data_IF_919228044852
#
_entry.id   IF_919228044852
#
_cell.length_a   1.000
_cell.length_b   1.000
_cell.length_c   1.000
_cell.angle_alpha   90.00
_cell.angle_beta   90.00
_cell.angle_gamma   90.00
#
_symmetry.space_group_name_H-M   'P 1'
#
loop_
_entity.id
_entity.type
_entity.pdbx_description
1 polymer ?
#
# COMPACT_ATOMS: atom_id res chain seq x y z
N UNK A 1 53.63 40.95 -47.91
CA UNK A 1 53.77 41.74 -48.77
C UNK A 1 52.96 42.68 -49.41
N UNK A 2 52.86 44.21 -49.66
CA UNK A 2 52.42 44.77 -50.20
C UNK A 2 52.22 44.76 -51.57
N UNK A 3 51.18 45.52 -51.96
CA UNK A 3 50.35 46.90 -52.46
C UNK A 3 49.50 46.98 -53.59
N UNK A 4 48.59 47.91 -52.96
CA UNK A 4 47.77 48.74 -53.87
C UNK A 4 46.77 48.89 -54.83
N UNK A 5 46.30 49.49 -56.05
CA UNK A 5 45.94 50.64 -55.42
C UNK A 5 44.24 51.52 -56.18
N UNK A 6 43.54 51.92 -55.75
CA UNK A 6 42.88 53.27 -56.06
C UNK A 6 42.36 53.40 -58.06
N UNK A 7 41.46 53.73 -58.19
CA UNK A 7 40.69 54.51 -59.12
C UNK A 7 39.23 55.16 -58.61
N UNK A 8 39.37 56.46 -59.16
CA UNK A 8 38.20 57.37 -58.96
C UNK A 8 37.59 58.35 -60.30
N UNK A 9 36.41 58.03 -59.72
CA UNK A 9 35.99 59.51 -60.08
C UNK A 9 35.27 59.28 -61.94
N UNK A 10 34.37 60.29 -62.39
CA UNK A 10 33.73 61.08 -61.66
C UNK A 10 31.95 61.42 -62.00
N UNK A 11 31.25 62.59 -61.19
CA UNK A 11 30.52 63.46 -61.27
C UNK A 11 29.49 63.60 -62.73
N UNK A 12 28.23 63.65 -63.26
CA UNK A 12 27.51 64.00 -63.92
C UNK A 12 26.40 64.73 -63.13
N UNK A 13 25.98 65.86 -63.25
CA UNK A 13 24.95 66.35 -62.19
C UNK A 13 23.75 66.81 -63.87
N UNK A 14 22.42 66.14 -63.41
CA UNK A 14 21.74 66.62 -64.55
C UNK A 14 20.81 67.03 -63.32
N UNK A 15 20.30 68.34 -63.47
CA UNK A 15 18.72 68.54 -62.29
C UNK A 15 17.89 68.85 -63.54
N UNK A 16 16.51 68.23 -63.02
CA UNK A 16 15.39 68.55 -63.78
C UNK A 16 14.45 68.93 -62.22
N UNK A 17 13.50 69.74 -62.73
CA UNK A 17 13.28 70.59 -62.05
C UNK A 17 11.44 69.84 -62.39
N UNK A 18 10.69 69.80 -60.86
CA UNK A 18 9.15 70.09 -60.44
C UNK A 18 8.35 69.27 -61.27
N UNK A 19 7.42 68.54 -59.99
CA UNK A 19 5.99 68.95 -59.56
C UNK A 19 5.59 68.05 -58.11
N UNK A 20 5.14 69.05 -57.64
CA UNK A 20 4.41 68.27 -55.97
C UNK A 20 3.16 68.04 -56.36
N UNK A 21 3.13 66.74 -55.88
CA UNK A 21 2.14 65.83 -54.49
C UNK A 21 2.60 65.49 -53.60
N UNK A 22 1.83 66.61 -52.51
CA UNK A 22 2.13 66.00 -51.06
C UNK A 22 1.21 64.84 -51.04
N UNK A 23 1.56 63.94 -50.71
CA UNK A 23 1.26 62.67 -50.19
C UNK A 23 1.32 62.28 -48.65
N UNK A 24 0.54 62.66 -47.70
CA UNK A 24 0.56 62.67 -46.21
C UNK A 24 0.70 61.11 -45.70
N UNK A 25 2.17 60.52 -45.89
CA UNK A 25 1.99 58.95 -45.38
C UNK A 25 1.80 59.07 -43.75
N UNK A 26 1.10 58.84 -43.42
CA UNK A 26 0.73 58.24 -42.09
C UNK A 26 1.74 57.28 -41.51
N UNK A 27 2.29 57.55 -40.92
CA UNK A 27 3.82 56.64 -40.20
C UNK A 27 2.66 55.73 -39.55
N UNK A 28 2.72 54.52 -39.77
CA UNK A 28 2.28 53.49 -39.24
C UNK A 28 2.57 52.75 -37.63
N UNK A 29 2.14 53.09 -36.62
CA UNK A 29 2.85 52.91 -35.21
C UNK A 29 3.36 51.48 -35.48
N UNK A 30 4.61 51.26 -34.87
CA UNK A 30 5.18 50.12 -34.66
C UNK A 30 4.14 48.66 -33.86
N UNK A 31 3.68 47.90 -34.92
CA UNK A 31 2.57 46.76 -34.02
C UNK A 31 3.60 45.91 -32.82
N UNK A 32 3.91 46.35 -31.62
CA UNK A 32 4.43 46.00 -30.77
C UNK A 32 3.93 44.46 -30.66
N UNK A 33 4.20 43.42 -30.45
CA UNK A 33 3.75 41.81 -30.65
C UNK A 33 3.21 42.08 -29.34
N UNK A 34 1.48 41.72 -29.20
CA UNK A 34 1.54 41.30 -28.17
C UNK A 34 2.03 39.92 -27.10
N UNK A 35 2.91 40.26 -25.95
CA UNK A 35 3.24 39.38 -25.47
C UNK A 35 2.21 38.03 -24.82
N UNK A 36 1.71 36.99 -25.59
CA UNK A 36 1.43 35.87 -25.62
C UNK A 36 1.25 35.84 -24.06
N UNK A 37 0.45 35.57 -23.18
CA UNK A 37 0.43 35.47 -21.53
C UNK A 37 1.10 34.08 -21.48
N UNK A 38 2.27 34.36 -20.47
CA UNK A 38 3.13 33.14 -20.12
C UNK A 38 1.81 32.17 -19.05
N UNK A 39 1.36 31.60 -19.80
CA UNK A 39 0.57 30.10 -18.72
C UNK A 39 1.48 29.56 -18.52
N UNK A 40 1.95 29.43 -17.46
CA UNK A 40 2.81 29.00 -15.99
C UNK A 40 1.72 27.40 -15.71
N UNK A 41 1.92 26.97 -16.57
CA UNK A 41 1.72 25.35 -16.21
C UNK A 41 2.30 25.06 -15.24
N UNK A 42 1.35 24.87 -14.31
CA UNK A 42 1.46 24.07 -12.82
C UNK A 42 2.54 23.01 -13.16
N UNK A 43 3.30 22.47 -11.95
CA UNK A 43 4.17 21.16 -12.27
C UNK A 43 2.85 20.03 -12.15
N UNK A 44 3.22 18.90 -12.88
CA UNK A 44 2.32 17.55 -12.37
C UNK A 44 2.04 17.39 -11.03
N UNK A 45 0.99 16.71 -10.53
CA UNK A 45 1.10 16.65 -9.16
C UNK A 45 1.99 15.21 -8.67
N UNK A 46 2.37 15.18 -7.66
CA UNK A 46 3.39 14.28 -7.05
C UNK A 46 2.44 12.66 -7.22
N UNK A 47 3.11 11.57 -6.96
CA UNK A 47 1.44 10.46 -6.99
C UNK A 47 2.64 9.05 -6.47
N UNK A 48 2.01 8.61 -5.37
CA UNK A 48 2.64 7.54 -5.09
C UNK A 48 1.70 6.30 -4.93
N UNK A 49 1.77 5.35 -5.33
CA UNK A 49 0.83 4.43 -5.19
C UNK A 49 1.51 3.51 -3.80
N UNK A 50 0.55 2.71 -2.97
CA UNK A 50 0.47 1.66 -2.36
C UNK A 50 -0.57 0.46 -2.30
N UNK A 51 0.46 -0.58 -1.54
CA UNK A 51 -0.26 -2.16 -1.65
C UNK A 51 -0.60 -2.10 -0.19
N UNK A 52 -1.32 -3.29 0.36
CA UNK A 52 -1.30 -3.38 1.43
C UNK A 52 -2.32 -5.27 1.15
N UNK A 53 -1.31 -6.13 1.85
CA UNK A 53 -1.84 -7.07 2.18
C UNK A 53 -2.53 -7.71 3.78
N UNK A 54 -3.23 -8.71 3.81
CA UNK A 54 -3.74 -9.03 5.17
C UNK A 54 -2.60 -9.94 5.97
N UNK A 55 -3.08 -10.81 6.46
CA UNK A 55 -2.67 -11.65 7.67
C UNK A 55 -1.63 -12.69 6.96
N UNK A 56 -0.53 -12.33 7.05
CA UNK A 56 0.67 -13.35 6.15
C UNK A 56 1.15 -14.29 7.97
N UNK A 57 0.23 -15.42 7.84
CA UNK A 57 0.26 -16.35 8.98
C UNK A 57 0.37 -17.92 8.64
N UNK A 58 1.92 -18.02 8.94
CA UNK A 58 2.59 -19.25 7.98
C UNK A 58 2.33 -20.43 9.24
N UNK A 59 1.39 -21.13 9.16
CA UNK A 59 0.83 -22.43 9.60
C UNK A 59 1.78 -23.13 9.51
N UNK A 60 2.38 -24.55 10.06
CA UNK A 60 2.98 -25.60 9.79
C UNK A 60 3.72 -26.35 7.89
N UNK A 61 1.94 -26.17 7.69
CA UNK A 61 1.82 -26.58 6.29
C UNK A 61 2.69 -25.56 5.36
N UNK A 62 2.42 -24.36 5.32
CA UNK A 62 2.83 -23.64 5.09
C UNK A 62 4.56 -23.25 4.95
N UNK A 63 4.95 -23.02 6.04
CA UNK A 63 6.50 -23.35 6.09
C UNK A 63 7.23 -24.25 5.31
N UNK A 64 6.43 -25.74 5.81
CA UNK A 64 7.07 -26.67 5.21
C UNK A 64 7.03 -26.77 3.70
N UNK A 65 5.87 -26.48 3.09
CA UNK A 65 5.89 -26.18 1.57
C UNK A 65 6.79 -25.40 1.28
N UNK A 66 7.48 -24.45 1.78
CA UNK A 66 8.86 -23.48 1.12
C UNK A 66 9.87 -23.94 1.77
N UNK A 67 9.87 -25.06 2.52
CA UNK A 67 11.38 -26.13 2.99
C UNK A 67 11.99 -25.98 1.80
N UNK A 68 13.94 -25.82 2.14
CA UNK A 68 14.59 -26.19 0.62
C UNK A 68 15.58 -26.98 1.48
N UNK A 69 16.69 -27.36 0.98
CA UNK A 69 17.36 -28.57 1.61
C UNK A 69 18.80 -27.54 2.57
N UNK A 70 18.81 -26.25 2.70
CA UNK A 70 19.84 -25.25 3.62
C UNK A 70 18.38 -24.17 3.99
N UNK A 71 17.20 -24.44 4.06
CA UNK A 71 16.41 -23.31 4.71
C UNK A 71 15.22 -23.23 4.13
N UNK A 72 14.28 -22.04 3.92
CA UNK A 72 13.01 -21.84 3.40
C UNK A 72 13.50 -20.53 1.91
N UNK A 73 12.10 -20.83 1.44
CA UNK A 73 12.19 -20.25 0.28
C UNK A 73 10.67 -19.78 0.09
N UNK A 74 10.15 -18.63 0.74
CA UNK A 74 8.67 -18.13 0.62
C UNK A 74 8.13 -17.48 -0.39
N UNK A 75 9.29 -17.21 -1.80
CA UNK A 75 9.27 -16.00 -3.08
C UNK A 75 7.82 -17.13 -4.28
N UNK A 76 8.13 -18.42 -4.06
CA UNK A 76 7.51 -19.18 -5.06
C UNK A 76 6.02 -19.15 -4.82
N UNK A 77 5.53 -19.06 -3.05
CA UNK A 77 4.68 -18.91 -2.93
C UNK A 77 3.50 -17.68 -3.18
N UNK A 78 4.25 -16.47 -3.78
CA UNK A 78 3.95 -15.38 -3.24
C UNK A 78 3.85 -14.93 -5.46
N UNK A 79 4.22 -15.84 -6.14
CA UNK A 79 5.13 -15.38 -7.42
C UNK A 79 3.82 -14.40 -8.44
N UNK A 80 2.50 -14.62 -8.16
CA UNK A 80 1.25 -14.63 -8.65
C UNK A 80 1.28 -13.41 -8.34
N UNK A 81 1.83 -12.47 -6.99
CA UNK A 81 1.03 -11.66 -6.64
C UNK A 81 2.25 -10.63 -7.06
N UNK A 82 3.68 -10.92 -6.72
CA UNK A 82 4.49 -10.08 -6.39
C UNK A 82 5.05 -8.88 -7.50
N UNK A 83 4.51 -9.40 -8.66
CA UNK A 83 4.52 -7.84 -9.47
C UNK A 83 3.93 -7.02 -8.70
N UNK A 84 2.41 -6.97 -8.08
CA UNK A 84 1.83 -5.77 -7.90
C UNK A 84 2.86 -4.93 -6.45
N UNK A 85 3.07 -5.99 -5.66
CA UNK A 85 3.83 -6.01 -4.68
C UNK A 85 5.11 -4.77 -5.08
N UNK A 86 6.23 -5.50 -5.64
CA UNK A 86 7.67 -5.07 -6.49
C UNK A 86 7.35 -3.92 -6.77
N UNK A 87 5.79 -3.56 -7.53
CA UNK A 87 5.98 -2.07 -8.58
C UNK A 87 4.83 -1.08 -8.13
N UNK A 88 4.55 -1.28 -6.28
CA UNK A 88 3.88 -0.36 -6.27
C UNK A 88 5.46 0.31 -5.53
N UNK A 89 4.98 1.83 -5.32
CA UNK A 89 5.79 2.27 -4.54
C UNK A 89 6.20 2.44 -3.07
N UNK A 90 4.92 1.65 -2.33
CA UNK A 90 4.92 1.36 -0.86
C UNK A 90 3.86 0.34 -0.88
N UNK A 91 4.67 -0.86 -0.43
CA UNK A 91 4.15 -2.05 0.31
C UNK A 91 3.82 -2.48 1.68
N UNK A 92 2.80 -3.11 2.22
CA UNK A 92 2.61 -3.10 3.14
C UNK A 92 2.17 -4.94 3.35
N UNK A 93 2.38 -5.29 5.27
CA UNK A 93 1.58 -6.31 5.40
C UNK A 93 1.82 -6.12 6.25
N UNK A 94 0.70 -7.53 7.05
CA UNK A 94 0.64 -8.04 8.68
C UNK A 94 1.35 -9.10 8.59
N UNK A 95 2.64 -8.86 9.21
CA UNK A 95 3.29 -10.14 9.34
C UNK A 95 2.83 -10.93 11.13
N UNK A 96 1.86 -11.83 11.03
CA UNK A 96 1.16 -12.26 12.11
C UNK A 96 1.68 -13.55 12.62
N UNK A 97 2.70 -13.42 12.98
CA UNK A 97 3.37 -14.05 14.04
C UNK A 97 5.01 -13.76 14.21
N UNK A 98 5.71 -13.78 15.07
CA UNK A 98 7.60 -13.68 15.79
C UNK A 98 8.06 -14.05 14.51
N UNK A 99 9.54 -14.01 14.38
CA UNK A 99 10.25 -14.42 13.07
C UNK A 99 11.24 -14.30 14.89
N UNK A 100 11.16 -14.85 15.57
CA UNK A 100 12.46 -15.31 16.25
C UNK A 100 14.18 -15.66 16.47
N UNK A 101 13.88 -16.45 15.04
CA UNK A 101 15.40 -17.41 14.73
C UNK A 101 14.89 -18.58 16.05
N UNK A 102 15.06 -20.06 15.95
CA UNK A 102 15.54 -20.85 16.21
C UNK A 102 14.28 -21.79 15.31
N UNK A 103 13.87 -23.06 16.00
CA UNK A 103 12.86 -23.85 15.14
C UNK A 103 11.47 -23.12 15.02
N UNK A 104 10.99 -23.19 13.91
CA UNK A 104 9.34 -22.65 13.28
C UNK A 104 8.62 -23.43 14.42
N UNK A 105 7.46 -22.72 14.58
CA UNK A 105 6.41 -23.43 15.08
C UNK A 105 4.96 -23.23 14.79
N UNK A 106 3.70 -23.42 14.71
CA UNK A 106 2.36 -23.27 14.60
C UNK A 106 1.89 -23.14 15.66
N UNK A 107 0.46 -23.09 15.33
CA UNK A 107 -0.93 -23.13 16.08
C UNK A 107 -0.72 -24.04 17.39
N UNK A 108 -0.82 -23.75 18.76
CA UNK A 108 -1.30 -22.61 19.27
C UNK A 108 -0.24 -21.72 19.38
N UNK A 109 1.12 -21.77 19.09
CA UNK A 109 2.06 -20.96 19.54
C UNK A 109 3.48 -20.46 18.41
N UNK A 110 2.88 -19.94 17.75
CA UNK A 110 3.72 -19.76 16.55
C UNK A 110 5.15 -18.63 16.71
N UNK A 111 5.78 -19.10 15.65
CA UNK A 111 7.17 -18.85 15.34
C UNK A 111 7.77 -19.03 13.93
N UNK A 112 7.35 -18.20 13.27
CA UNK A 112 7.48 -17.88 11.58
C UNK A 112 9.21 -18.15 11.14
N UNK A 113 9.89 -18.76 10.32
CA UNK A 113 11.14 -18.86 9.99
C UNK A 113 11.28 -17.51 9.45
N UNK A 114 13.01 -16.84 9.93
CA UNK A 114 13.00 -15.97 9.74
C UNK A 114 13.28 -15.57 7.95
N UNK A 115 13.84 -16.36 7.26
CA UNK A 115 13.81 -16.19 5.71
C UNK A 115 12.19 -15.67 5.34
N UNK A 116 11.16 -15.95 6.50
CA UNK A 116 9.76 -14.88 5.59
C UNK A 116 9.93 -13.51 5.47
N UNK A 117 10.79 -13.17 6.61
CA UNK A 117 11.33 -11.88 6.64
C UNK A 117 11.91 -11.26 5.23
N UNK A 118 13.05 -11.70 4.88
CA UNK A 118 13.86 -11.87 4.07
C UNK A 118 13.23 -11.50 2.89
N UNK A 119 12.31 -12.80 2.08
CA UNK A 119 11.73 -13.04 1.43
C UNK A 119 10.57 -12.07 0.71
N UNK A 120 9.56 -11.46 2.10
CA UNK A 120 8.88 -10.34 1.80
C UNK A 120 9.84 -9.30 1.96
N UNK A 121 10.42 -8.47 2.16
CA UNK A 121 11.72 -7.32 2.27
C UNK A 121 11.81 -7.98 0.39
N UNK A 122 12.41 -8.68 -0.17
CA UNK A 122 12.75 -9.23 -1.44
C UNK A 122 12.04 -9.04 -2.69
N UNK A 123 10.50 -9.08 -1.79
CA UNK A 123 9.11 -9.01 -2.77
C UNK A 123 9.35 -7.67 -2.81
N UNK A 124 9.48 -6.55 -2.73
CA UNK A 124 9.30 -5.18 -2.23
C UNK A 124 8.64 -4.93 -1.07
N UNK A 125 7.91 -5.49 0.03
CA UNK A 125 7.49 -4.92 0.98
C UNK A 125 8.41 -3.78 1.86
N UNK A 126 7.78 -2.40 1.96
CA UNK A 126 8.05 -1.62 2.52
C UNK A 126 7.76 -1.25 3.98
N UNK A 127 6.71 -2.20 4.57
CA UNK A 127 6.05 -1.91 5.90
C UNK A 127 5.51 -3.27 6.34
N UNK A 128 5.97 -3.34 7.43
CA UNK A 128 5.94 -4.69 8.28
C UNK A 128 5.08 -4.84 9.41
N UNK A 129 4.29 -4.59 9.81
CA UNK A 129 3.08 -4.82 10.74
C UNK A 129 3.69 -5.86 11.75
N UNK A 130 3.87 -5.83 13.07
CA UNK A 130 3.86 -6.28 14.11
C UNK A 130 2.84 -6.74 15.44
N UNK A 131 2.26 -5.55 15.34
CA UNK A 131 1.04 -5.43 16.14
C UNK A 131 -0.40 -6.44 15.44
N UNK A 132 0.00 -7.33 16.62
CA UNK A 132 -0.88 -8.71 16.43
C UNK A 132 -1.23 -9.70 17.45
N UNK A 133 -2.30 -10.22 17.87
CA UNK A 133 -2.35 -11.21 18.75
C UNK A 133 -1.59 -12.23 18.77
N UNK A 134 -0.77 -12.98 17.68
CA UNK A 134 0.36 -14.14 17.84
C UNK A 134 1.79 -13.23 18.17
N UNK A 135 2.15 -12.05 18.10
CA UNK A 135 3.69 -11.62 18.70
C UNK A 135 4.32 -12.36 19.59
N UNK A 136 2.93 -12.29 20.35
CA UNK A 136 3.82 -12.51 21.66
C UNK A 136 3.49 -14.22 22.27
N UNK A 137 3.73 -15.04 21.05
CA UNK A 137 3.42 -16.26 21.53
C UNK A 137 4.54 -17.13 21.86
N UNK A 138 5.96 -16.52 22.16
CA UNK A 138 6.95 -16.69 22.25
C UNK A 138 7.84 -16.12 23.04
N UNK A 139 7.16 -15.04 23.91
CA UNK A 139 7.76 -14.00 24.88
C UNK A 139 8.32 -12.83 24.42
N UNK A 140 8.55 -11.92 25.40
CA UNK A 140 9.04 -10.22 24.80
C UNK A 140 10.29 -10.86 24.21
N UNK A 141 11.40 -12.18 24.64
CA UNK A 141 12.47 -12.11 24.21
C UNK A 141 12.41 -12.24 22.56
N UNK A 142 11.71 -13.07 22.27
CA UNK A 142 11.23 -13.51 20.77
C UNK A 142 10.74 -11.78 19.71
N UNK A 143 10.09 -10.79 20.35
CA UNK A 143 9.73 -10.05 19.96
C UNK A 143 10.80 -9.05 19.72
N UNK A 144 11.57 -8.92 20.95
CA UNK A 144 13.20 -8.16 20.64
C UNK A 144 14.33 -8.88 19.35
N UNK A 145 14.34 -10.62 19.71
CA UNK A 145 14.81 -11.23 18.71
C UNK A 145 14.21 -10.44 17.01
N UNK A 146 12.92 -10.80 16.66
CA UNK A 146 12.00 -10.27 15.50
C UNK A 146 12.73 -9.00 15.04
N UNK A 147 12.58 -8.20 16.31
CA UNK A 147 12.80 -6.69 15.33
C UNK A 147 14.15 -6.24 15.59
N UNK A 148 15.22 -7.29 16.05
CA UNK A 148 16.49 -6.97 15.90
C UNK A 148 16.92 -8.10 14.53
N UNK A 149 16.01 -8.93 14.43
CA UNK A 149 16.33 -9.34 12.97
C UNK A 149 15.92 -8.80 11.65
N UNK A 150 14.52 -7.94 12.20
CA UNK A 150 13.92 -7.40 10.91
C UNK A 150 15.13 -5.49 10.56
N UNK A 151 15.44 -5.16 11.69
CA UNK A 151 16.60 -4.25 11.88
C UNK A 151 17.46 -4.25 10.67
N UNK A 152 18.28 -5.72 10.30
CA UNK A 152 19.03 -5.83 9.50
C UNK A 152 18.44 -6.04 7.98
N UNK A 153 17.08 -5.68 7.78
CA UNK A 153 16.76 -5.66 6.13
C UNK A 153 16.17 -4.28 6.16
N UNK A 154 16.36 -3.49 4.89
CA UNK A 154 15.43 -2.91 4.23
C UNK A 154 14.07 -2.52 4.34
N UNK A 155 13.37 -2.47 5.76
CA UNK A 155 11.74 -2.59 5.44
C UNK A 155 11.88 -1.73 6.73
N UNK A 156 10.54 -0.86 7.09
CA UNK A 156 10.10 -0.10 8.02
C UNK A 156 9.30 -1.01 8.93
N UNK A 157 9.14 -0.81 10.59
CA UNK A 157 8.63 -1.90 11.13
C UNK A 157 7.68 -1.12 12.01
N UNK A 158 6.03 -1.42 12.11
CA UNK A 158 5.23 -1.16 13.08
C UNK A 158 4.79 -1.94 13.50
N UNK A 159 4.33 -1.40 15.31
CA UNK A 159 3.84 -2.16 16.20
C UNK A 159 3.87 -2.93 17.07
N UNK A 160 5.40 -2.81 16.92
CA UNK A 160 6.15 -3.44 18.01
C UNK A 160 7.53 -2.34 18.17
N UNK A 161 8.33 -2.34 19.34
CA UNK A 161 9.12 -1.59 19.60
C UNK A 161 10.24 -2.48 20.94
N UNK A 162 10.99 -1.98 20.67
CA UNK A 162 12.19 -2.29 21.20
C UNK A 162 12.51 -1.37 22.34
N UNK A 163 12.31 -0.27 22.37
CA UNK A 163 11.93 0.38 23.88
C UNK A 163 11.07 1.76 23.87
N UNK A 164 10.78 2.44 24.96
CA UNK A 164 9.46 3.28 24.96
C UNK A 164 9.95 4.49 23.89
N UNK A 165 11.19 4.80 23.44
CA UNK A 165 12.05 5.37 22.76
C UNK A 165 11.78 5.70 21.32
N UNK A 166 12.28 4.24 21.12
CA UNK A 166 11.24 3.50 19.58
C UNK A 166 10.42 3.49 19.51
N UNK A 167 8.80 3.58 20.26
CA UNK A 167 8.06 3.76 20.15
C UNK A 167 7.05 5.10 19.56
N UNK A 168 7.98 5.95 20.77
CA UNK A 168 7.68 7.78 20.08
C UNK A 168 8.21 7.94 18.75
N UNK A 169 9.28 7.20 18.35
CA UNK A 169 9.85 7.88 17.25
C UNK A 169 9.01 7.02 16.36
N UNK A 170 8.25 8.37 15.14
CA UNK A 170 7.55 7.96 14.41
C UNK A 170 7.89 6.90 13.11
N UNK A 171 6.84 6.40 12.35
CA UNK A 171 7.52 5.54 11.32
C UNK A 171 6.89 6.08 9.73
N UNK A 172 8.11 7.37 9.13
CA UNK A 172 7.58 8.04 8.41
C UNK A 172 8.35 7.44 6.69
N UNK A 173 8.34 7.10 5.82
CA UNK A 173 8.90 6.77 5.03
C UNK A 173 8.15 8.11 3.66
N UNK A 174 9.08 8.43 3.11
CA UNK A 174 9.68 9.71 2.02
C UNK A 174 9.38 9.33 0.50
N UNK A 175 8.48 9.24 -0.18
CA UNK A 175 8.45 8.68 -1.97
C UNK A 175 8.09 9.91 -2.57
N UNK A 176 8.41 10.12 -3.74
CA UNK A 176 8.47 10.98 -4.80
C UNK A 176 7.95 12.51 -4.68
N UNK A 177 8.44 12.66 -3.22
CA UNK A 177 8.11 14.00 -2.68
C UNK A 177 6.68 13.95 -1.46
N UNK A 178 5.85 12.77 -1.43
CA UNK A 178 4.81 12.88 -0.80
C UNK A 178 5.74 11.38 0.33
N UNK A 179 5.37 12.43 1.84
CA UNK A 179 5.33 11.66 3.05
C UNK A 179 4.11 11.00 3.65
N UNK A 180 4.73 9.51 3.72
CA UNK A 180 3.68 8.51 4.48
C UNK A 180 4.03 8.16 6.15
N UNK A 181 3.48 8.39 6.79
CA UNK A 181 3.77 7.90 8.53
C UNK A 181 2.37 6.74 8.42
N UNK A 182 2.93 5.89 9.27
CA UNK A 182 2.76 4.32 9.87
C UNK A 182 2.63 3.93 10.88
N UNK A 183 1.33 4.27 11.35
CA UNK A 183 1.26 3.28 12.97
C UNK A 183 0.51 1.93 12.86
N UNK A 184 0.39 1.07 13.79
CA UNK A 184 -0.13 -0.05 14.05
C UNK A 184 -0.82 -0.54 15.64
N UNK A 185 -1.82 -0.93 15.56
CA UNK A 185 -2.24 -1.33 17.08
C UNK A 185 -3.31 -2.84 16.91
N UNK A 186 -2.94 -3.90 18.06
CA UNK A 186 -3.80 -4.97 17.90
C UNK A 186 -4.44 -4.92 19.54
N UNK A 187 -5.89 -5.50 19.01
CA UNK A 187 -6.50 -5.85 20.67
C UNK A 187 -6.37 -6.34 21.56
N UNK A 188 -4.72 -7.09 21.29
CA UNK A 188 -4.57 -8.10 22.31
C UNK A 188 -3.17 -8.97 21.92
N UNK A 189 -2.67 -9.70 23.02
CA UNK A 189 -1.95 -10.60 22.58
C UNK A 189 -2.38 -12.24 23.34
N UNK A 190 -3.35 -12.75 22.64
CA UNK A 190 -3.76 -13.64 23.30
C UNK A 190 -4.23 -14.08 24.73
N UNK A 191 -4.15 -13.25 25.63
CA UNK A 191 -3.79 -13.46 27.13
C UNK A 191 -2.28 -12.98 27.61
N UNK A 192 -1.34 -13.28 27.13
CA UNK A 192 0.01 -13.12 27.04
C UNK A 192 0.26 -11.72 27.49
N UNK A 193 0.50 -11.34 28.63
CA UNK A 193 0.76 -10.33 28.94
C UNK A 193 2.06 -9.38 29.03
N UNK A 194 1.98 -8.42 28.69
CA UNK A 194 3.34 -7.10 28.21
C UNK A 194 3.81 -7.30 29.07
N UNK A 195 5.40 -7.64 29.42
CA UNK A 195 6.06 -7.39 30.76
C UNK A 195 6.17 -5.69 31.35
N UNK A 196 5.89 -5.77 32.86
CA UNK A 196 5.53 -4.48 33.34
C UNK A 196 7.48 -3.82 33.11
N UNK A 197 8.03 -4.29 32.85
CA UNK A 197 9.33 -3.17 32.23
C UNK A 197 9.41 -2.77 31.22
N UNK A 198 8.63 -3.26 30.18
CA UNK A 198 8.38 -2.88 28.72
C UNK A 198 6.69 -3.03 28.17
N UNK A 199 6.07 -1.81 28.74
CA UNK A 199 4.67 -1.89 29.00
C UNK A 199 4.49 -1.27 26.92
N UNK A 200 5.66 -0.96 26.63
CA UNK A 200 5.49 -0.21 24.69
C UNK A 200 6.22 -1.28 23.86
N UNK A 201 6.52 -2.38 24.51
CA UNK A 201 6.90 -3.58 23.68
C UNK A 201 5.89 -3.93 22.31
N UNK A 202 4.35 -3.74 22.33
CA UNK A 202 3.77 -4.01 21.75
C UNK A 202 2.54 -2.89 21.31
N UNK A 203 2.26 -2.66 20.68
CA UNK A 203 1.05 -1.52 20.34
C UNK A 203 -0.39 -1.70 20.79
N UNK A 204 -0.71 -2.09 22.11
CA UNK A 204 -2.71 -2.65 22.45
C UNK A 204 -3.19 -1.30 21.96
N UNK A 205 -4.62 -1.28 21.51
CA UNK A 205 -5.55 -0.32 21.00
C UNK A 205 -5.96 0.90 22.07
N UNK A 206 -5.51 1.65 22.01
CA UNK A 206 -6.03 2.29 23.76
C UNK A 206 -6.34 3.48 23.06
N UNK A 207 -7.62 4.36 23.19
CA UNK A 207 -8.18 5.53 22.86
C UNK A 207 -7.43 6.45 22.73
N UNK A 208 -7.12 6.98 24.03
CA UNK A 208 -5.73 7.81 24.08
C UNK A 208 -4.53 7.73 23.98
N UNK A 209 -3.97 6.53 23.50
CA UNK A 209 -2.75 6.43 23.37
C UNK A 209 -3.04 6.63 21.44
N UNK A 210 -4.17 6.00 20.88
CA UNK A 210 -4.35 6.41 19.73
C UNK A 210 -4.26 7.70 19.37
N UNK A 211 -5.23 8.43 19.69
CA UNK A 211 -5.19 9.31 19.69
C UNK A 211 -3.91 10.39 19.90
N UNK A 212 -3.50 10.31 21.03
CA UNK A 212 -2.24 10.87 21.11
C UNK A 212 -1.15 10.94 19.79
N UNK A 213 -1.69 9.55 19.51
CA UNK A 213 -0.12 9.31 18.07
C UNK A 213 -0.39 9.12 16.98
N UNK A 214 -1.77 9.43 16.85
CA UNK A 214 -2.49 9.78 15.29
C UNK A 214 -2.51 10.94 15.05
N UNK A 215 -2.60 11.56 16.15
CA UNK A 215 -2.65 13.52 16.03
C UNK A 215 -1.30 13.85 15.88
N UNK A 216 0.07 13.53 16.51
CA UNK A 216 1.09 13.38 16.14
C UNK A 216 1.80 13.05 14.97
N UNK A 217 1.30 12.13 14.63
CA UNK A 217 1.64 11.93 13.41
C UNK A 217 1.11 12.42 11.91
N UNK A 218 -0.11 12.66 12.37
CA UNK A 218 -0.79 13.91 10.95
C UNK A 218 -0.04 15.19 10.88
N UNK A 219 0.54 15.63 12.25
CA UNK A 219 1.34 17.13 11.97
C UNK A 219 2.64 16.86 10.95
N UNK A 220 3.33 15.76 10.87
CA UNK A 220 3.94 15.48 10.30
C UNK A 220 4.25 14.81 9.04
N UNK A 221 3.14 14.12 8.50
CA UNK A 221 3.10 13.79 7.17
C UNK A 221 1.82 13.95 6.33
N UNK A 222 2.17 13.75 5.12
CA UNK A 222 0.70 13.99 3.79
C UNK A 222 -0.19 13.35 4.04
N UNK A 223 0.73 11.80 4.00
CA UNK A 223 -0.83 10.61 4.56
C UNK A 223 -0.44 10.17 5.54
N UNK A 224 -1.28 9.84 7.03
CA UNK A 224 -1.70 8.70 7.58
C UNK A 224 -1.96 7.23 7.41
N UNK A 225 -1.24 6.31 7.36
CA UNK A 225 -1.64 5.24 7.19
C UNK A 225 -1.72 3.94 9.00
N UNK A 226 -2.69 3.40 9.14
CA UNK A 226 -3.26 2.85 10.37
C UNK A 226 -3.63 1.76 9.85
N UNK A 227 -2.76 0.62 10.66
CA UNK A 227 -2.79 -0.77 11.02
C UNK A 227 -3.48 -1.03 11.67
N UNK A 228 -4.94 -1.88 11.86
CA UNK A 228 -5.78 -2.43 13.01
C UNK A 228 -6.15 -4.09 13.16
N UNK A 229 -5.40 -4.67 14.17
CA UNK A 229 -5.72 -5.83 14.26
C UNK A 229 -6.30 -5.97 14.93
N UNK A 230 -7.80 -5.97 14.43
CA UNK A 230 -8.86 -5.92 15.18
C UNK A 230 -9.97 -7.01 15.03
N UNK A 231 -11.24 -7.26 16.08
CA UNK A 231 -12.56 -7.37 15.63
C UNK A 231 -12.54 -8.89 16.13
N UNK A 232 -12.98 -10.09 15.06
CA UNK A 232 -13.69 -11.20 15.92
C UNK A 232 -13.26 -12.10 14.59
N UNK A 233 -12.82 -12.95 15.33
CA UNK A 233 -12.57 -13.87 13.97
C UNK A 233 -13.36 -14.57 13.05
N UNK A 234 -13.33 -14.93 12.16
CA UNK A 234 -14.24 -15.62 10.85
C UNK A 234 -15.48 -14.49 11.00
N UNK A 235 -15.64 -13.58 11.24
CA UNK A 235 -17.13 -12.69 10.68
C UNK A 235 -17.00 -11.85 10.10
N UNK A 236 -17.68 -11.79 8.80
CA UNK A 236 -17.79 -11.16 7.65
C UNK A 236 -18.15 -9.60 7.74
N UNK A 237 -18.64 -9.47 8.95
CA UNK A 237 -19.51 -7.65 9.29
C UNK A 237 -18.53 -7.47 10.26
N UNK A 238 -18.02 -6.12 10.32
CA UNK A 238 -17.60 -5.17 11.07
C UNK A 238 -18.27 -5.52 12.98
N UNK A 239 -17.31 -5.64 13.95
CA UNK A 239 -18.24 -5.24 15.30
C UNK A 239 -18.68 -3.97 15.32
N UNK A 240 -18.99 -3.57 16.35
CA UNK A 240 -19.33 -2.01 16.60
C UNK A 240 -17.85 -1.42 16.93
N UNK A 241 -17.28 -2.04 17.35
CA UNK A 241 -16.34 -1.46 18.21
C UNK A 241 -15.10 -0.86 17.12
N UNK A 242 -15.18 -2.06 16.00
CA UNK A 242 -14.38 -1.78 14.73
C UNK A 242 -15.10 -0.25 14.46
N UNK A 243 -16.34 -0.71 13.70
CA UNK A 243 -16.97 1.04 13.38
C UNK A 243 -16.63 2.52 14.16
N UNK A 244 -16.37 2.24 15.63
CA UNK A 244 -16.38 3.11 16.31
C UNK A 244 -14.73 3.80 16.49
N UNK A 245 -14.15 2.49 16.05
CA UNK A 245 -12.63 2.82 16.42
C UNK A 245 -11.92 3.48 15.00
N UNK A 246 -12.94 2.88 13.73
CA UNK A 246 -12.28 3.37 12.14
C UNK A 246 -13.33 4.95 12.22
N UNK A 247 -13.90 5.33 13.04
CA UNK A 247 -14.90 6.63 13.22
C UNK A 247 -13.67 7.52 13.95
N UNK A 248 -13.48 7.17 15.22
CA UNK A 248 -12.39 8.28 15.82
C UNK A 248 -11.37 8.15 14.88
N UNK A 249 -10.17 7.34 14.45
CA UNK A 249 -9.23 7.60 13.49
C UNK A 249 -9.73 8.27 12.69
N UNK A 250 -10.91 8.47 11.70
CA UNK A 250 -11.31 9.40 10.24
C UNK A 250 -11.07 11.19 11.35
N UNK A 251 -11.61 11.01 12.45
CA UNK A 251 -12.16 12.32 13.03
C UNK A 251 -10.44 12.96 13.74
N UNK A 252 -9.12 11.50 14.05
CA UNK A 252 -8.40 12.18 14.23
C UNK A 252 -7.49 12.57 12.64
N UNK A 253 -7.83 12.19 11.73
CA UNK A 253 -7.50 12.47 10.28
C UNK A 253 -6.60 11.67 9.59
N UNK A 254 -6.93 10.39 10.07
CA UNK A 254 -5.96 9.00 9.07
C UNK A 254 -6.53 8.94 7.39
N UNK A 255 -5.93 8.41 7.17
CA UNK A 255 -5.87 8.49 5.25
C UNK A 255 -6.48 7.57 4.76
N UNK A 256 -5.95 6.09 5.45
CA UNK A 256 -6.28 4.86 5.20
C UNK A 256 -6.18 4.11 6.41
N UNK A 257 -7.06 3.03 7.19
CA UNK A 257 -6.98 2.25 8.40
C UNK A 257 -6.99 0.58 6.95
N UNK A 258 -6.50 -0.34 7.58
CA UNK A 258 -6.07 -1.21 6.88
C UNK A 258 -5.82 -2.17 8.37
N UNK A 259 -7.48 -2.90 8.30
CA UNK A 259 -7.68 -3.57 9.29
C UNK A 259 -7.31 -5.17 8.61
N UNK A 260 -6.90 -6.39 9.88
CA UNK A 260 -6.35 -7.45 9.98
C UNK A 260 -7.26 -8.07 11.00
N UNK A 261 -6.88 -9.64 11.26
CA UNK A 261 -7.45 -10.57 12.25
C UNK A 261 -8.54 -11.17 12.27
N UNK A 262 -10.05 -10.74 11.24
CA UNK A 262 -10.68 -11.71 10.88
C UNK A 262 -10.46 -13.19 10.35
N UNK A 263 -9.31 -13.09 9.80
CA UNK A 263 -9.05 -13.96 9.15
C UNK A 263 -10.40 -14.37 7.44
N UNK A 264 -11.36 -13.50 7.61
CA UNK A 264 -12.00 -12.85 6.69
C UNK A 264 -11.84 -11.62 5.92
N UNK A 265 -12.40 -11.72 4.95
CA UNK A 265 -12.19 -9.99 3.96
C UNK A 265 -13.69 -9.79 4.85
N UNK A 266 -13.78 -8.12 4.84
CA UNK A 266 -14.84 -7.48 5.52
C UNK A 266 -15.43 -6.16 4.79
N UNK A 267 -16.22 -5.56 4.66
CA UNK A 267 -16.55 -4.41 3.51
C UNK A 267 -15.28 -3.52 4.08
N UNK A 268 -15.49 -2.54 3.05
CA UNK A 268 -14.57 -1.14 2.81
C UNK A 268 -15.70 0.20 2.51
N UNK A 269 -15.15 1.24 3.31
CA UNK A 269 -16.16 2.31 3.30
C UNK A 269 -15.32 3.86 3.00
N UNK A 270 -15.64 4.79 2.78
CA UNK A 270 -15.34 5.94 3.09
C UNK A 270 -16.16 6.48 4.18
N UNK A 271 -15.73 6.83 5.22
CA UNK A 271 -16.03 7.53 6.33
C UNK A 271 -15.41 8.91 6.34
N UNK A 272 -16.39 10.13 6.42
CA UNK A 272 -16.29 10.62 7.43
C UNK A 272 -16.00 11.70 8.46
N UNK A 273 -14.73 12.63 8.30
CA UNK A 273 -15.03 13.10 9.75
C UNK A 273 -16.40 13.84 10.33
N UNK A 274 -16.59 13.68 11.54
CA UNK A 274 -17.92 14.66 12.24
C UNK A 274 -17.49 15.55 11.93
N UNK A 275 -16.66 16.71 11.63
CA UNK A 275 -16.50 17.99 11.35
C UNK A 275 -16.35 18.48 9.88
N UNK A 276 -16.77 17.06 9.26
CA UNK A 276 -16.88 16.80 7.44
C UNK A 276 -15.78 17.16 6.63
N UNK A 277 -14.61 17.88 7.56
CA UNK A 277 -13.12 18.73 6.89
C UNK A 277 -12.06 17.40 6.09
N UNK A 278 -12.24 16.03 6.80
CA UNK A 278 -11.07 14.98 6.16
C UNK A 278 -12.45 13.57 5.77
N UNK A 279 -12.24 12.93 4.93
CA UNK A 279 -12.05 11.68 5.05
C UNK A 279 -11.58 10.35 4.87
N UNK A 280 -11.38 9.08 5.33
CA UNK A 280 -10.68 8.07 5.45
C UNK A 280 -11.10 6.80 4.42
N UNK A 281 -10.56 6.01 3.72
CA UNK A 281 -10.59 4.67 3.39
C UNK A 281 -10.16 4.03 4.20
N UNK A 282 -11.33 3.09 4.90
CA UNK A 282 -11.32 2.39 5.25
C UNK A 282 -11.27 1.00 4.36
N UNK A 283 -10.72 -0.17 5.09
CA UNK A 283 -10.63 -1.71 4.54
C UNK A 283 -11.08 -2.59 5.95
N UNK A 284 -12.38 -2.74 6.46
CA UNK A 284 -12.53 -3.28 8.00
C UNK A 284 -11.52 -4.64 8.37
N UNK A 285 -11.79 -5.41 7.22
CA UNK A 285 -10.29 -6.64 6.94
C UNK A 285 -10.30 -7.18 5.77
N UNK A 286 -8.70 -7.06 5.87
CA UNK A 286 -7.98 -7.70 4.22
C UNK A 286 -8.25 -9.10 4.16
N UNK A 287 -8.54 -9.91 5.19
CA UNK A 287 -8.38 -11.69 5.35
C UNK A 287 -7.03 -11.92 5.29
N UNK A 288 -6.77 -13.26 5.28
CA UNK A 288 -5.59 -13.56 4.87
C UNK A 288 -4.46 -13.70 3.95
N UNK A 289 -3.58 -13.11 3.60
CA UNK A 289 -2.47 -13.14 2.49
C UNK A 289 -2.41 -14.33 2.20
N UNK A 290 -2.05 -15.36 3.32
CA UNK A 290 -1.90 -16.50 3.10
C UNK A 290 -2.04 -17.12 4.39
N UNK A 291 -2.54 -18.49 4.64
CA UNK A 291 -2.61 -19.24 5.82
C UNK A 291 -3.37 -20.64 5.38
N UNK A 292 -2.97 -21.52 6.12
CA UNK A 292 -3.62 -22.76 6.16
C UNK A 292 -5.12 -23.57 6.87
N UNK A 293 -5.46 -22.29 7.01
CA UNK A 293 -7.06 -22.58 7.80
C UNK A 293 -7.81 -23.19 7.18
N UNK A 294 -9.59 -23.92 7.68
CA UNK A 294 -10.03 -25.19 7.35
C UNK A 294 -11.12 -24.28 6.63
N UNK A 295 -11.84 -22.96 6.72
CA UNK A 295 -12.83 -22.91 6.27
C UNK A 295 -12.67 -21.75 4.98
N UNK A 296 -14.02 -21.89 3.93
CA UNK A 296 -13.57 -21.42 2.41
C UNK A 296 -13.54 -20.28 2.37
N UNK A 297 -14.26 -19.35 3.50
CA UNK A 297 -14.17 -17.59 3.33
C UNK A 297 -12.31 -17.32 3.79
N UNK A 298 -11.59 -17.73 4.53
CA UNK A 298 -10.56 -17.78 5.09
C UNK A 298 -9.23 -18.32 3.67
N UNK A 299 -10.03 -18.45 3.02
CA UNK A 299 -8.94 -18.75 1.98
C UNK A 299 -8.94 -17.24 0.99
N UNK A 300 -10.12 -16.86 0.99
CA UNK A 300 -10.37 -15.46 0.11
C UNK A 300 -9.45 -14.42 1.40
N UNK A 301 -8.47 -13.40 0.77
CA UNK A 301 -7.99 -12.62 1.07
C UNK A 301 -8.28 -11.53 -0.22
N UNK A 302 -7.31 -10.26 0.75
CA UNK A 302 -7.59 -8.78 -0.50
C UNK A 302 -6.09 -8.56 -0.29
N UNK A 303 -6.01 -7.61 -1.45
CA UNK A 303 -4.99 -6.12 -1.77
C UNK A 303 -5.76 -4.96 -2.10
N UNK A 304 -5.37 -4.28 -1.02
CA UNK A 304 -5.53 -2.80 -1.20
C UNK A 304 -4.70 -2.33 -1.83
N UNK A 305 -5.74 -1.87 -2.99
CA UNK A 305 -4.56 -0.83 -3.73
C UNK A 305 -4.75 0.76 -3.86
N UNK A 306 -3.94 1.29 -3.72
CA UNK A 306 -4.32 3.20 -3.69
C UNK A 306 -3.63 3.85 -4.02
N UNK A 307 -3.98 5.03 -4.58
CA UNK A 307 -2.83 6.06 -5.44
C UNK A 307 -3.32 7.48 -5.02
N UNK A 308 -2.19 8.35 -3.59
CA UNK A 308 -2.24 8.84 -3.19
C UNK A 308 -1.32 9.96 -3.89
N UNK A 309 -1.99 11.28 -4.30
CA UNK A 309 -1.90 12.86 -5.13
C UNK A 309 -1.10 13.77 -4.07
N UNK A 310 -0.03 14.59 -4.31
CA UNK A 310 0.24 15.13 -4.14
C UNK A 310 0.04 16.86 -4.88
N UNK A 311 -0.61 17.67 -4.59
CA UNK A 311 -0.48 19.06 -5.95
C UNK A 311 0.24 19.87 -5.46
N UNK A 312 1.22 20.93 -6.37
CA UNK A 312 2.67 21.60 -6.23
C UNK A 312 1.74 22.93 -5.52
N UNK A 313 1.09 22.82 -5.05
CA UNK A 313 0.23 23.93 -3.96
C UNK A 313 -0.02 22.78 -2.12
N UNK A 314 0.28 22.07 -2.48
CA UNK A 314 0.43 20.90 -1.09
C UNK A 314 -0.84 19.98 -0.71
N UNK A 315 -2.01 20.52 -1.93
CA UNK A 315 -3.49 19.11 -1.70
C UNK A 315 -2.90 18.01 -1.56
N UNK A 316 -3.06 17.11 -0.53
CA UNK A 316 -3.01 15.99 -1.01
C UNK A 316 -4.70 15.15 -0.54
N UNK A 317 -4.50 13.60 -1.69
CA UNK A 317 -5.83 13.53 -1.86
C UNK A 317 -5.57 11.85 -2.54
N UNK A 318 -6.56 10.89 -1.90
CA UNK A 318 -6.68 9.81 -2.14
C UNK A 318 -6.92 9.58 -3.84
N UNK A 319 -6.43 9.52 -4.76
CA UNK A 319 -7.11 9.29 -5.78
C UNK A 319 -8.19 8.93 -6.55
N UNK A 320 -7.84 7.20 -5.83
CA UNK A 320 -8.43 5.93 -6.62
C UNK A 320 -7.89 4.87 -5.12
N UNK A 321 -8.91 4.69 -4.60
CA UNK A 321 -8.88 3.62 -4.12
C UNK A 321 -9.55 2.09 -3.96
N UNK A 322 -8.79 0.95 -3.62
CA UNK A 322 -10.10 -0.56 -3.72
C UNK A 322 -9.33 -1.40 -3.68
N UNK A 323 -10.27 -2.81 -3.71
CA UNK A 323 -9.60 -4.14 -3.10
C UNK A 323 -9.36 -5.09 -4.87
N UNK A 324 -8.57 -5.59 -4.74
CA UNK A 324 -8.74 -7.17 -5.36
C UNK A 324 -8.65 -8.10 -5.14
N UNK A 325 -9.57 -8.95 -4.98
CA UNK A 325 -9.62 -10.56 -4.26
C UNK A 325 -8.10 -11.42 -4.34
N UNK A 326 -7.46 -12.06 -3.51
CA UNK A 326 -7.05 -12.83 -3.60
C UNK A 326 -7.64 -14.21 -3.14
N UNK A 327 -6.56 -15.67 -3.52
CA UNK A 327 -7.20 -16.88 -2.87
C UNK A 327 -5.82 -17.65 -2.30
N UNK A 328 -5.76 -17.69 -1.68
CA UNK A 328 -4.44 -18.67 -0.86
C UNK A 328 -5.19 -20.06 -1.50
N UNK A 329 -3.93 -21.19 -2.14
CA UNK A 329 -3.88 -21.79 -2.71
C UNK A 329 -3.57 -22.97 -2.26
N UNK A 330 -3.62 -24.20 -2.14
CA UNK A 330 -2.83 -25.23 -1.52
C UNK A 330 -3.46 -26.79 -1.95
N UNK A 331 -3.18 -27.62 -2.13
CA UNK A 331 -3.10 -29.14 -2.82
C UNK A 331 -2.63 -30.49 -1.35
N UNK A 332 -3.46 -31.57 -1.67
CA UNK A 332 -3.70 -32.27 -0.78
C UNK A 332 -2.00 -32.70 -0.73
N UNK A 333 -1.61 -33.52 1.10
CA UNK A 333 -0.32 -32.96 1.40
C UNK A 333 0.94 -31.74 1.38
N UNK A 334 -0.38 -30.83 1.84
CA UNK A 334 0.50 -29.46 1.83
C UNK A 334 1.58 -28.69 0.74
N UNK A 335 0.97 -28.95 -0.35
CA UNK A 335 1.98 -28.85 -2.09
C UNK A 335 1.32 -28.02 -2.46
N UNK A 336 1.92 -27.24 -3.21
CA UNK A 336 1.65 -26.00 -4.12
C UNK A 336 0.58 -25.22 -3.07
N UNK A 337 1.50 -24.76 -2.40
CA UNK A 337 1.29 -23.24 -1.65
C UNK A 337 1.63 -22.21 -2.71
N UNK A 338 0.31 -21.44 -2.72
CA UNK A 338 0.21 -19.92 -3.43
C UNK A 338 -0.92 -19.20 -3.21
N UNK A 339 -0.31 -17.77 -3.62
CA UNK A 339 -1.61 -16.95 -3.64
C UNK A 339 -1.44 -16.17 -5.08
N UNK A 340 -2.76 -16.38 -5.52
CA UNK A 340 -3.18 -15.98 -6.69
C UNK A 340 -4.30 -14.21 -6.53
N UNK A 341 -4.14 -13.94 -7.41
CA UNK A 341 -5.30 -12.96 -7.87
C UNK A 341 -6.34 -13.92 -8.37
N UNK A 342 -7.82 -13.60 -8.18
CA UNK A 342 -9.02 -14.35 -8.08
C UNK A 342 -9.19 -14.38 -9.79
N UNK A 343 -9.00 -13.66 -10.73
CA UNK A 343 -9.07 -13.39 -11.66
C UNK A 343 -7.66 -15.10 -12.75
N UNK A 344 -6.84 -15.10 -12.07
CA UNK A 344 -6.24 -15.94 -12.33
C UNK A 344 -6.98 -17.37 -11.87
N UNK A 345 -7.41 -17.40 -10.75
CA UNK A 345 -7.53 -18.76 -10.24
C UNK A 345 -9.05 -19.46 -10.42
N UNK A 346 -8.50 -20.41 -11.21
CA UNK A 346 -9.70 -21.64 -12.06
C UNK A 346 -10.35 -22.22 -11.20
N UNK A 347 -11.69 -22.71 -12.34
CA UNK A 347 -12.38 -23.55 -11.43
C UNK A 347 -11.39 -25.52 -11.35
N UNK A 348 -10.34 -25.56 -11.98
CA UNK A 348 -9.59 -26.42 -12.30
C UNK A 348 -8.93 -26.73 -10.85
N UNK A 349 -8.22 -25.35 -10.31
CA UNK A 349 -7.28 -24.86 -9.28
C UNK A 349 -8.34 -25.51 -8.09
N UNK A 350 -9.41 -24.70 -8.52
CA UNK A 350 -10.24 -24.58 -6.70
C UNK A 350 -10.93 -26.50 -6.52
N UNK A 351 -10.76 -26.85 -7.71
CA UNK A 351 -11.05 -28.66 -7.61
C UNK A 351 -9.70 -29.44 -7.01
N UNK A 352 -9.02 -28.75 -7.34
CA UNK A 352 -7.80 -29.41 -6.37
C UNK A 352 -7.24 -29.15 -5.08
N UNK A 353 -7.93 -27.87 -4.93
CA UNK A 353 -7.68 -27.46 -3.43
C UNK A 353 -7.84 -27.84 -2.31
N UNK A 354 -7.06 -28.33 -1.64
CA UNK A 354 -7.20 -29.71 -0.13
C UNK A 354 -8.35 -29.22 0.59
N UNK A 355 -8.98 -28.58 0.61
CA UNK A 355 -10.50 -27.97 1.33
C UNK A 355 -10.97 -28.37 0.15
N UNK A 356 -11.02 -28.62 -0.73
CA UNK A 356 -12.37 -28.83 -1.73
C UNK A 356 -13.12 -30.17 -1.30
N UNK A 357 -12.64 -30.77 -1.04
CA UNK A 357 -12.95 -32.12 -0.35
C UNK A 357 -14.44 -32.29 0.67
N UNK A 358 -14.27 -31.29 1.69
CA UNK A 358 -14.78 -30.94 3.17
C UNK A 358 -15.67 -29.32 2.84
N UNK A 359 -15.08 -28.34 1.70
CA UNK A 359 -16.17 -27.61 1.97
C UNK A 359 -16.46 -27.35 0.20
N UNK A 360 -17.72 -27.94 -0.03
CA UNK A 360 -18.33 -27.26 -1.72
C UNK A 360 -18.59 -26.22 -2.35
N UNK A 361 -18.58 -25.38 -0.89
CA UNK A 361 -18.56 -24.30 -1.65
C UNK A 361 -17.21 -23.29 -2.02
N UNK A 362 -16.13 -24.01 -2.17
CA UNK A 362 -14.74 -23.40 -2.20
C UNK A 362 -14.80 -23.98 -3.63
N UNK A 363 -15.19 -22.45 -4.26
CA UNK A 363 -15.67 -22.09 -5.65
C UNK A 363 -15.07 -20.62 -6.41
N UNK A 364 -14.67 -21.04 -7.41
CA UNK A 364 -14.41 -19.36 -8.17
C UNK A 364 -15.98 -18.59 -8.24
N UNK A 365 -16.53 -18.97 -8.35
CA UNK A 365 -18.05 -18.44 -8.00
C UNK A 365 -18.49 -17.37 -6.82
N UNK A 366 -18.67 -18.56 -5.64
CA UNK A 366 -18.56 -18.48 -4.31
C UNK A 366 -17.09 -17.23 -3.62
N UNK A 367 -15.94 -17.42 -4.37
CA UNK A 367 -14.75 -16.33 -4.35
C UNK A 367 -15.55 -14.97 -4.43
N UNK A 368 -15.67 -14.93 -5.76
CA UNK A 368 -16.00 -13.71 -6.57
C UNK A 368 -17.41 -12.89 -5.92
N UNK A 369 -18.63 -13.81 -5.80
CA UNK A 369 -20.27 -13.17 -5.33
C UNK A 369 -19.62 -12.96 -3.70
N UNK A 370 -18.88 -13.50 -2.94
CA UNK A 370 -18.45 -12.43 -1.85
C UNK A 370 -17.74 -11.61 -1.55
N UNK A 371 -16.54 -11.58 -2.35
CA UNK A 371 -15.67 -10.40 -2.57
C UNK A 371 -16.85 -9.38 -2.70
N UNK A 372 -17.27 -9.44 -4.28
CA UNK A 372 -18.33 -8.68 -4.75
C UNK A 372 -19.11 -8.01 -4.12
N UNK A 373 -20.07 -8.72 -3.08
CA UNK A 373 -20.50 -8.14 -2.31
C UNK A 373 -20.56 -7.17 -0.79
N UNK A 374 -19.12 -7.79 -0.46
CA UNK A 374 -18.72 -7.01 0.61
C UNK A 374 -17.77 -5.32 0.35
N UNK A 375 -17.59 -5.85 -0.94
CA UNK A 375 -16.75 -4.70 -1.86
C UNK A 375 -16.97 -3.48 -2.60
N UNK A 376 -18.12 -3.71 -3.01
CA UNK A 376 -19.16 -3.35 -3.73
C UNK A 376 -18.13 -2.84 -5.15
N UNK A 377 -18.55 -0.82 -5.18
CA UNK A 377 -17.75 -0.08 -6.03
C UNK A 377 -16.25 -0.08 -5.32
N UNK A 378 -15.78 -0.60 -4.74
CA UNK A 378 -14.28 -0.91 -4.29
C UNK A 378 -13.52 -2.24 -4.43
N UNK A 379 -14.27 -3.10 -5.26
CA UNK A 379 -14.05 -4.50 -5.81
C UNK A 379 -13.58 -3.77 -7.31
N UNK A 380 -12.15 -4.62 -7.50
CA UNK A 380 -11.36 -4.26 -8.40
C UNK A 380 -10.77 -6.17 -9.00
N UNK A 381 -10.61 -6.13 -10.11
CA UNK A 381 -10.49 -6.72 -11.29
C UNK A 381 -8.80 -6.93 -11.20
N UNK A 382 -8.03 -7.94 -11.51
CA UNK A 382 -6.81 -7.55 -11.65
C UNK A 382 -6.23 -6.32 -12.94
N UNK A 383 -7.15 -6.82 -13.91
CA UNK A 383 -6.79 -5.42 -14.44
C UNK A 383 -6.68 -3.43 -14.40
N UNK A 384 -7.99 -3.68 -13.71
CA UNK A 384 -8.34 -2.44 -12.88
C UNK A 384 -7.07 -2.05 -11.42
N UNK A 385 -6.52 -2.87 -10.96
CA UNK A 385 -6.05 -3.03 -10.12
C UNK A 385 -4.34 -2.68 -10.30
N UNK A 386 -4.00 -3.48 -11.35
CA UNK A 386 -3.05 -2.51 -12.62
C UNK A 386 -2.85 -1.68 -12.64
N UNK A 387 -4.01 -0.87 -13.30
CA UNK A 387 -3.93 0.44 -13.74
C UNK A 387 -3.82 1.63 -12.85
N UNK A 388 -4.62 0.85 -11.78
CA UNK A 388 -4.25 1.77 -10.58
C UNK A 388 -3.13 1.49 -9.93
N UNK A 389 -2.39 1.16 -9.74
CA UNK A 389 -1.03 0.90 -9.72
C UNK A 389 -0.25 1.18 -10.86
N UNK A 390 -0.56 1.98 -11.99
CA UNK A 390 0.22 2.27 -13.33
C UNK A 390 1.12 1.25 -13.46
N UNK A 391 0.64 -0.05 -13.24
CA UNK A 391 1.37 -1.16 -14.06
C UNK A 391 1.00 -1.13 -15.59
N UNK A 392 0.08 -0.72 -16.22
CA UNK A 392 -0.43 -0.56 -17.53
C UNK A 392 -0.37 0.18 -17.15
N UNK A 393 -0.21 1.30 -19.20
CA UNK A 393 -0.40 2.59 -18.91
C UNK A 393 -1.87 2.49 -19.76
N UNK A 394 -2.76 3.86 -19.36
CA UNK A 394 -4.15 3.92 -19.87
C UNK A 394 -4.09 3.86 -21.39
N UNK A 395 -2.59 3.79 -22.20
CA UNK A 395 -3.23 3.96 -23.56
C UNK A 395 -3.09 2.93 -24.27
N UNK A 396 -2.91 1.52 -23.57
CA UNK A 396 -2.73 -0.21 -23.93
C UNK A 396 -4.50 -0.46 -23.63
N UNK A 397 -5.74 0.13 -23.30
CA UNK A 397 -6.61 -0.59 -22.94
C UNK A 397 -7.14 -0.91 -24.27
N UNK A 398 -7.69 -1.87 -24.26
CA UNK A 398 -8.61 -2.50 -25.95
C UNK A 398 -9.84 -1.65 -25.31
N UNK A 399 -10.20 -0.65 -26.76
CA UNK A 399 -11.55 0.09 -26.77
C UNK A 399 -12.85 -1.26 -26.37
N UNK A 400 -13.50 -0.98 -25.23
CA UNK A 400 -14.65 -1.49 -25.21
C UNK A 400 -15.71 -1.40 -26.23
#
# INVERSE_FOLDING_TARGET
>A
MRPKRFLAAPLLLLLLLLCGCTSRTEAASPIVPATAPNVSIAPPPAIVTLTAVGDNLLHNTVYRSAQTADGYDFLPLYADVSSYIALSDVAFVNQEAPMSGGAPSSYPSFNSPQEAGRDLVAMGFDVINLANNHIMDKGSQAVLSTLAYLDTLDCAVIGAHSSTEARQTPVILEKNGITLGFVGYTYGTNGIPLPKNQPDLVSLIDRETITAEVTALRRQCDFVIVSMHWGNEYQLTPSSEQEELAQLLTDLGADIVIGTHPHVIQPAAWLEAADGGHRTFVAYSLGNFISSQSRTDTMLGGMLAARLQKTADGQCTIEAAGLMPLVTHFEAGAKNYRVYPLDRYTPELAKEHRLRAQNSDLTVDHFTQLSQELWGEFWLDEQHAAVLLRLISARQQPAA
#
